data_IF_343451267848
#
_entry.id   IF_343451267848
#
_cell.length_a   1.000
_cell.length_b   1.000
_cell.length_c   1.000
_cell.angle_alpha   90.00
_cell.angle_beta   90.00
_cell.angle_gamma   90.00
#
_symmetry.space_group_name_H-M   'P 1'
#
loop_
_entity.id
_entity.type
_entity.pdbx_description
1 polymer ?
#
# COMPACT_ATOMS: atom_id res chain seq x y z
N UNK A 1 -48.76 46.26 -27.65
CA UNK A 1 -49.32 45.90 -26.49
C UNK A 1 -48.28 44.67 -27.13
N UNK A 2 -46.97 44.21 -26.85
CA UNK A 2 -47.42 42.97 -25.57
C UNK A 2 -47.37 41.54 -26.17
N UNK A 3 -46.24 40.60 -25.96
CA UNK A 3 -45.72 40.35 -25.05
C UNK A 3 -44.30 39.33 -25.58
N UNK A 4 -43.37 39.43 -25.00
CA UNK A 4 -42.84 38.69 -24.30
C UNK A 4 -43.39 36.93 -24.49
N UNK A 5 -42.57 35.99 -24.37
CA UNK A 5 -40.93 35.62 -23.50
C UNK A 5 -39.97 34.32 -24.08
N UNK A 6 -39.07 34.56 -24.15
CA UNK A 6 -38.63 33.44 -24.31
C UNK A 6 -38.51 32.49 -23.31
N UNK A 7 -38.65 31.12 -23.33
CA UNK A 7 -38.48 29.79 -22.00
C UNK A 7 -36.97 29.58 -22.90
N UNK A 8 -35.69 30.40 -22.50
CA UNK A 8 -34.14 29.52 -22.41
C UNK A 8 -34.48 28.54 -21.11
N UNK A 9 -34.99 27.36 -21.94
CA UNK A 9 -34.34 25.94 -21.40
C UNK A 9 -33.46 25.98 -20.40
N UNK A 10 -32.95 26.31 -19.54
CA UNK A 10 -31.76 26.20 -18.64
C UNK A 10 -31.38 24.82 -18.71
N UNK A 11 -30.65 24.25 -19.00
CA UNK A 11 -29.68 22.87 -19.32
C UNK A 11 -29.59 23.18 -17.51
N UNK A 12 -29.85 22.25 -16.77
CA UNK A 12 -30.18 21.84 -15.74
C UNK A 12 -28.61 21.41 -16.04
N UNK A 13 -27.12 21.93 -15.34
CA UNK A 13 -26.22 21.12 -15.27
C UNK A 13 -26.71 19.85 -14.42
N UNK A 14 -26.55 18.72 -14.59
CA UNK A 14 -26.44 18.07 -13.38
C UNK A 14 -24.84 18.35 -12.50
N UNK A 15 -25.83 17.59 -11.07
CA UNK A 15 -24.67 18.04 -9.96
C UNK A 15 -23.51 17.11 -10.32
N UNK A 16 -22.03 17.50 -10.68
CA UNK A 16 -20.97 16.49 -11.01
C UNK A 16 -21.43 15.50 -10.29
N UNK A 17 -21.69 14.29 -11.20
CA UNK A 17 -21.37 13.23 -10.41
C UNK A 17 -20.87 13.03 -9.61
N UNK A 18 -20.78 12.72 -8.26
CA UNK A 18 -20.25 12.65 -7.05
C UNK A 18 -19.16 11.28 -7.28
N UNK A 19 -18.00 11.10 -8.05
CA UNK A 19 -17.32 10.60 -8.76
C UNK A 19 -17.14 9.34 -7.20
N UNK A 20 -17.23 8.11 -7.46
CA UNK A 20 -17.58 7.09 -6.42
C UNK A 20 -16.37 7.10 -5.79
N UNK A 21 -15.98 8.01 -4.08
CA UNK A 21 -15.19 8.00 -3.14
C UNK A 21 -14.17 7.04 -3.18
N UNK A 22 -14.53 5.63 -4.35
CA UNK A 22 -13.44 4.54 -4.40
C UNK A 22 -12.63 4.61 -5.99
N UNK A 23 -13.34 4.94 -6.91
CA UNK A 23 -12.78 5.36 -8.32
C UNK A 23 -12.05 6.98 -7.72
N UNK A 24 -12.21 7.66 -7.26
CA UNK A 24 -11.22 8.69 -6.60
C UNK A 24 -9.87 8.36 -5.84
N UNK A 25 -10.23 7.28 -5.32
CA UNK A 25 -8.94 6.94 -5.04
C UNK A 25 -8.20 6.24 -6.01
N UNK A 26 -8.51 5.23 -6.69
CA UNK A 26 -8.18 4.79 -7.41
C UNK A 26 -7.37 5.24 -8.29
N UNK A 27 -7.94 6.75 -8.98
CA UNK A 27 -7.14 7.50 -9.87
C UNK A 27 -6.51 8.15 -9.00
N UNK A 28 -6.24 8.12 -7.99
CA UNK A 28 -5.24 9.00 -7.21
C UNK A 28 -3.58 7.83 -6.86
N UNK A 29 -4.33 6.87 -6.95
CA UNK A 29 -3.64 5.57 -6.31
C UNK A 29 -4.06 4.31 -7.06
N UNK A 30 -3.61 4.30 -8.47
CA UNK A 30 -3.84 2.84 -9.37
C UNK A 30 -3.69 1.70 -8.38
N UNK A 31 -2.04 1.77 -8.34
CA UNK A 31 -1.71 0.49 -7.82
C UNK A 31 -2.57 -0.32 -6.34
N UNK A 32 -3.38 0.28 -5.26
CA UNK A 32 -4.30 -0.35 -4.59
C UNK A 32 -5.59 -1.20 -5.18
N UNK A 33 -5.67 -0.87 -6.83
CA UNK A 33 -6.68 -2.06 -7.73
C UNK A 33 -6.20 -3.53 -7.29
N UNK A 34 -4.89 -3.89 -6.73
CA UNK A 34 -5.02 -5.28 -6.28
C UNK A 34 -5.62 -6.17 -5.46
N UNK A 35 -5.95 -4.90 -4.62
CA UNK A 35 -7.17 -5.29 -3.23
C UNK A 35 -8.30 -5.17 -3.79
N UNK A 36 -8.52 -4.60 -5.02
CA UNK A 36 -10.10 -5.17 -5.18
C UNK A 36 -11.07 -3.92 -4.69
N UNK A 37 -12.18 -3.75 -5.78
CA UNK A 37 -12.61 -2.67 -5.12
C UNK A 37 -13.65 -2.51 -3.88
N UNK A 38 -14.74 -3.72 -3.51
CA UNK A 38 -15.04 -4.20 -2.11
C UNK A 38 -13.68 -4.27 -0.84
N UNK A 39 -12.85 -4.49 -0.82
CA UNK A 39 -11.26 -4.34 0.17
C UNK A 39 -11.82 -2.91 -0.09
N UNK A 40 -11.72 -1.73 -0.98
CA UNK A 40 -11.36 -0.41 -0.35
C UNK A 40 -12.65 0.09 0.01
N UNK A 41 -13.48 -0.23 -0.46
CA UNK A 41 -15.26 0.01 0.15
C UNK A 41 -15.49 -0.10 1.82
N UNK A 42 -14.53 -1.00 2.09
CA UNK A 42 -14.59 -2.10 3.21
C UNK A 42 -13.44 -0.88 4.46
N UNK A 43 -12.27 -0.38 3.88
CA UNK A 43 -11.43 0.12 4.31
C UNK A 43 -11.17 1.31 4.37
N UNK A 44 -11.16 2.01 3.20
CA UNK A 44 -11.07 3.22 3.03
C UNK A 44 -11.38 4.40 3.38
N UNK A 45 -12.96 4.32 4.18
CA UNK A 45 -13.62 5.13 5.66
C UNK A 45 -12.67 4.57 6.99
N UNK A 46 -11.99 3.54 7.42
CA UNK A 46 -11.49 3.05 8.72
C UNK A 46 -10.10 3.36 8.87
N UNK A 47 -9.14 3.22 7.39
CA UNK A 47 -7.41 2.89 7.46
C UNK A 47 -6.84 3.98 7.13
N UNK A 48 -7.47 5.00 6.50
CA UNK A 48 -6.81 6.07 5.07
C UNK A 48 -5.41 6.36 5.03
N UNK A 49 -4.96 6.26 6.26
CA UNK A 49 -3.34 6.52 6.61
C UNK A 49 -2.43 5.45 6.04
N UNK A 50 -2.92 4.27 6.35
CA UNK A 50 -2.66 3.13 6.34
C UNK A 50 -2.45 2.66 4.80
N UNK A 51 -3.24 2.70 3.75
CA UNK A 51 -4.42 2.39 3.01
C UNK A 51 -2.94 3.71 1.52
N UNK A 52 -3.06 4.65 2.49
CA UNK A 52 -1.76 5.86 1.43
C UNK A 52 -0.43 5.28 1.59
N UNK A 53 -0.03 5.08 2.80
CA UNK A 53 1.14 4.01 3.53
C UNK A 53 1.45 3.13 2.43
N UNK A 54 0.37 1.74 2.78
CA UNK A 54 0.16 1.11 1.36
C UNK A 54 0.75 1.19 -0.02
N UNK A 55 -0.15 2.08 -0.46
CA UNK A 55 -0.15 3.01 -1.82
C UNK A 55 1.44 3.38 -2.51
N UNK A 56 1.75 4.21 -1.77
CA UNK A 56 3.25 5.06 -1.34
C UNK A 56 4.17 3.90 -1.82
N UNK A 57 4.26 2.50 -0.61
CA UNK A 57 4.94 1.52 -0.58
C UNK A 57 5.02 0.95 -2.21
N UNK A 58 3.76 0.30 -2.99
CA UNK A 58 3.08 -0.09 -3.84
C UNK A 58 4.07 0.64 -5.07
N UNK A 59 3.86 2.23 -5.36
CA UNK A 59 4.08 2.90 -6.26
C UNK A 59 6.31 2.58 -6.13
N UNK A 60 6.95 2.42 -5.24
CA UNK A 60 8.07 2.69 -4.93
C UNK A 60 8.26 1.17 -5.12
N UNK A 61 8.13 0.34 -5.06
CA UNK A 61 7.93 -1.34 -5.34
C UNK A 61 6.90 -2.51 -6.36
N UNK A 62 6.55 -1.71 -7.36
CA UNK A 62 5.59 -2.49 -8.18
C UNK A 62 5.23 -4.20 -7.77
N UNK A 63 6.45 -4.44 -8.11
CA UNK A 63 6.51 -5.67 -7.98
C UNK A 63 5.67 -6.51 -6.57
N UNK A 64 5.33 -5.68 -5.39
CA UNK A 64 5.09 -5.97 -4.27
C UNK A 64 3.61 -6.16 -4.54
N UNK A 65 2.95 -5.42 -5.55
CA UNK A 65 1.83 -5.33 -5.80
C UNK A 65 1.15 -6.74 -6.69
N UNK A 66 1.75 -7.32 -7.78
CA UNK A 66 2.31 -8.59 -8.07
C UNK A 66 1.70 -9.76 -6.75
N UNK A 67 2.68 -10.10 -6.42
CA UNK A 67 2.34 -10.69 -4.63
C UNK A 67 1.10 -10.74 -3.82
N UNK A 68 0.54 -9.70 -3.80
CA UNK A 68 -0.90 -9.30 -3.34
C UNK A 68 -1.73 -9.73 -4.25
N UNK A 69 -1.96 -9.69 -5.60
CA UNK A 69 -2.81 -10.50 -6.94
C UNK A 69 -2.70 -11.85 -6.24
N UNK A 70 -1.60 -12.35 -6.51
CA UNK A 70 -1.29 -13.89 -6.02
C UNK A 70 -1.98 -14.40 -5.36
N UNK A 71 -2.24 -13.80 -4.30
CA UNK A 71 -3.01 -14.47 -2.92
C UNK A 71 -4.31 -13.68 -2.93
N UNK A 72 -5.23 -14.59 -1.98
CA UNK A 72 -6.81 -14.12 -1.16
C UNK A 72 -6.60 -12.52 -1.15
N UNK A 73 -6.38 -11.45 -1.97
CA UNK A 73 -6.22 -10.19 -1.82
C UNK A 73 -7.33 -9.49 -0.37
N UNK A 74 -8.96 -10.03 -0.52
CA UNK A 74 -9.50 -9.61 0.70
C UNK A 74 -9.17 -10.41 1.66
N UNK A 75 -8.33 -11.20 1.72
CA UNK A 75 -8.11 -11.76 3.19
C UNK A 75 -6.86 -10.86 3.95
N UNK A 76 -6.45 -10.45 3.14
CA UNK A 76 -5.35 -9.14 3.79
C UNK A 76 -5.88 -8.01 4.44
N UNK A 77 -5.69 -8.14 5.41
CA UNK A 77 -6.33 -6.53 6.94
C UNK A 77 -5.13 -5.40 6.17
N UNK A 78 -5.58 -4.13 6.30
CA UNK A 78 -4.62 -3.27 5.86
C UNK A 78 -3.44 -3.01 7.11
N UNK A 79 -3.60 -3.52 8.02
CA UNK A 79 -2.38 -3.63 9.25
C UNK A 79 -1.73 -4.92 8.72
N UNK A 80 -2.16 -5.42 8.54
CA UNK A 80 -1.57 -7.09 8.83
C UNK A 80 -0.23 -7.03 7.44
N UNK A 81 -0.60 -5.93 6.22
CA UNK A 81 0.52 -5.39 5.56
C UNK A 81 1.73 -4.50 6.21
N UNK A 82 2.95 -5.04 6.07
CA UNK A 82 3.89 -4.55 6.74
C UNK A 82 5.01 -4.58 5.60
N UNK A 83 5.48 -3.26 5.49
CA UNK A 83 6.76 -3.09 4.22
C UNK A 83 8.35 -2.76 5.00
N UNK A 84 9.40 -3.18 4.70
CA UNK A 84 11.14 -3.30 5.09
C UNK A 84 11.82 -2.84 3.95
N UNK A 85 12.32 -1.95 4.32
CA UNK A 85 13.81 -2.58 3.47
C UNK A 85 15.00 -1.98 4.14
N UNK A 86 16.04 -2.83 3.35
CA UNK A 86 17.59 -3.33 4.05
C UNK A 86 18.08 -1.55 3.93
N UNK A 87 19.14 -1.85 5.34
CA UNK A 87 19.55 -0.62 5.37
C UNK A 87 20.49 -0.32 3.83
N UNK A 88 21.18 -0.52 3.45
CA UNK A 88 22.02 -1.15 2.74
C UNK A 88 21.25 -0.44 1.19
N UNK A 89 20.14 -0.04 1.19
CA UNK A 89 19.07 -0.27 -0.19
C UNK A 89 18.87 -1.31 -0.88
N UNK A 90 19.73 -2.34 -0.30
CA UNK A 90 19.71 -3.64 -1.57
C UNK A 90 18.61 -4.17 -1.89
N UNK A 91 17.64 -4.19 -1.16
CA UNK A 91 16.27 -5.34 -1.12
C UNK A 91 15.30 -4.15 -0.52
N UNK A 92 14.06 -4.61 -0.53
CA UNK A 92 12.57 -4.62 -0.26
C UNK A 92 12.09 -5.47 0.44
N UNK A 93 11.15 -5.93 1.30
CA UNK A 93 10.63 -7.11 1.77
C UNK A 93 8.83 -6.24 2.00
N UNK A 94 7.94 -7.14 1.97
CA UNK A 94 6.46 -7.09 1.78
C UNK A 94 6.23 -8.61 3.09
N UNK A 95 5.57 -8.13 3.59
CA UNK A 95 5.16 -9.15 4.55
C UNK A 95 3.28 -9.06 4.85
N UNK A 96 2.31 -10.00 4.31
CA UNK A 96 1.06 -9.76 4.03
C UNK A 96 -0.25 -10.33 5.44
N UNK A 97 0.79 -11.42 6.36
CA UNK A 97 0.02 -11.86 7.58
C UNK A 97 0.43 -12.08 8.66
N UNK A 98 2.06 -11.52 8.40
CA UNK A 98 2.86 -11.81 9.66
C UNK A 98 3.97 -12.58 9.68
N UNK A 99 4.45 -12.82 9.93
CA UNK A 99 5.84 -14.27 10.09
C UNK A 99 6.43 -14.13 8.80
N UNK A 100 6.14 -14.09 7.72
CA UNK A 100 6.82 -14.22 6.64
C UNK A 100 6.77 -12.75 5.52
N UNK A 101 8.11 -12.51 5.55
CA UNK A 101 8.34 -11.32 4.68
C UNK A 101 9.12 -11.82 3.31
N UNK A 102 8.48 -11.56 2.23
CA UNK A 102 8.95 -11.75 0.75
C UNK A 102 9.73 -10.56 0.43
N UNK A 103 11.24 -10.52 0.07
CA UNK A 103 12.00 -9.66 -0.50
C UNK A 103 12.77 -10.28 -1.60
N UNK A 104 13.37 -9.14 -2.39
CA UNK A 104 13.75 -9.05 -3.77
C UNK A 104 14.21 -7.27 -3.87
N UNK A 105 14.81 -7.16 -4.92
CA UNK A 105 15.55 -6.25 -5.16
C UNK A 105 14.37 -5.40 -5.95
N UNK A 106 14.25 -6.12 -7.12
CA UNK A 106 13.27 -5.96 -8.24
C UNK A 106 12.14 -6.73 -8.75
N UNK A 107 11.78 -7.79 -7.56
CA UNK A 107 10.79 -8.80 -8.07
C UNK A 107 10.72 -9.76 -8.54
N UNK A 108 12.88 -9.97 -9.68
CA UNK A 108 13.43 -11.16 -10.40
C UNK A 108 13.55 -12.17 -9.65
N UNK A 109 13.80 -12.24 -8.10
CA UNK A 109 14.25 -13.45 -7.24
C UNK A 109 13.85 -13.17 -5.61
N UNK A 110 12.02 -13.27 -5.82
CA UNK A 110 11.71 -13.38 -4.66
C UNK A 110 12.53 -14.01 -3.53
N UNK A 111 12.91 -13.63 -2.20
CA UNK A 111 13.15 -14.27 -1.22
C UNK A 111 12.26 -14.92 0.18
N UNK A 112 11.92 -15.75 0.58
CA UNK A 112 10.94 -15.72 1.55
C UNK A 112 11.81 -15.40 3.25
N UNK A 113 11.98 -14.60 4.00
CA UNK A 113 12.46 -14.59 5.29
C UNK A 113 11.71 -14.08 6.44
N UNK A 114 11.93 -14.78 7.58
CA UNK A 114 11.33 -14.90 8.74
C UNK A 114 12.31 -13.32 9.74
N UNK A 115 11.38 -12.62 9.46
CA UNK A 115 11.95 -11.36 10.19
C UNK A 115 11.52 -11.22 11.80
N UNK A 116 12.42 -10.94 12.73
CA UNK A 116 11.93 -10.58 13.75
C UNK A 116 12.79 -9.09 14.02
N UNK A 117 11.72 -8.43 15.44
CA UNK A 117 12.04 -7.18 15.83
C UNK A 117 13.93 -7.62 16.83
N UNK A 118 14.37 -6.25 16.20
CA UNK A 118 15.34 -5.97 17.03
C UNK A 118 15.45 -5.09 17.73
N UNK A 119 15.24 -4.17 17.40
CA UNK A 119 15.25 -2.48 18.43
C UNK A 119 14.57 -1.47 17.89
N UNK A 120 13.93 -0.59 18.65
CA UNK A 120 13.36 0.96 18.33
C UNK A 120 14.86 1.48 17.93
N UNK A 121 14.46 2.26 17.16
CA UNK A 121 16.11 3.68 16.54
C UNK A 121 15.47 4.90 16.44
N UNK A 122 16.10 6.26 17.04
CA UNK A 122 15.32 7.55 16.23
C UNK A 122 15.34 7.60 15.27
N UNK A 123 14.12 8.32 14.43
CA UNK A 123 13.88 8.69 13.02
C UNK A 123 13.46 9.95 12.71
N UNK A 124 13.65 10.76 11.84
CA UNK A 124 13.34 12.14 11.74
C UNK A 124 11.42 11.70 11.89
N UNK A 125 11.21 12.48 13.26
CA UNK A 125 9.98 12.67 13.82
C UNK A 125 9.27 11.96 14.69
N UNK A 126 9.62 10.82 15.03
CA UNK A 126 9.55 9.64 15.81
C UNK A 126 10.53 8.75 15.84
N UNK A 127 9.94 7.42 16.04
CA UNK A 127 11.16 6.36 15.95
C UNK A 127 10.89 5.22 14.76
N UNK A 128 11.90 4.64 14.79
CA UNK A 128 11.20 3.52 13.79
C UNK A 128 11.47 1.78 14.03
N UNK A 129 10.95 1.04 13.80
CA UNK A 129 11.56 -0.50 14.20
C UNK A 129 12.68 -1.07 13.16
N UNK A 130 13.91 -1.85 13.94
CA UNK A 130 14.42 -2.34 13.25
C UNK A 130 14.43 -3.32 13.49
N UNK A 131 14.83 -4.75 12.32
CA UNK A 131 14.40 -6.05 12.23
C UNK A 131 15.87 -6.92 11.67
N UNK A 132 15.64 -7.95 11.60
CA UNK A 132 16.36 -8.61 11.47
C UNK A 132 16.67 -10.05 10.86
N UNK A 133 17.31 -10.85 9.97
CA UNK A 133 16.80 -12.06 9.87
C UNK A 133 16.65 -13.40 10.99
N UNK A 134 15.30 -14.48 11.57
CA UNK A 134 15.66 -14.89 12.02
C UNK A 134 16.63 -16.23 12.51
N UNK A 135 16.40 -16.83 10.81
CA UNK A 135 17.07 -18.24 10.44
C UNK A 135 18.21 -17.73 9.50
N UNK A 136 19.44 -18.30 9.43
CA UNK A 136 20.63 -18.47 8.84
C UNK A 136 20.85 -18.88 7.91
N UNK A 137 21.29 -18.05 6.44
CA UNK A 137 22.34 -18.57 5.88
C UNK A 137 23.59 -17.34 6.10
N UNK A 138 24.30 -18.60 5.89
CA UNK A 138 25.81 -17.34 6.37
C UNK A 138 26.15 -15.88 5.68
N UNK A 139 24.95 -15.46 4.79
CA UNK A 139 24.94 -14.59 3.73
C UNK A 139 23.96 -13.72 4.35
N UNK A 140 22.66 -14.16 4.97
CA UNK A 140 21.97 -12.78 5.50
C UNK A 140 22.20 -11.99 6.76
N UNK A 141 23.41 -12.82 7.72
CA UNK A 141 24.28 -12.63 9.28
C UNK A 141 23.81 -11.16 9.23
N UNK A 142 24.17 -10.46 8.34
CA UNK A 142 24.44 -8.76 8.49
C UNK A 142 23.93 -8.09 8.38
N UNK A 143 22.25 -8.32 7.32
CA UNK A 143 21.65 -7.52 6.92
C UNK A 143 20.08 -7.01 8.20
N UNK A 144 20.52 -5.63 8.54
CA UNK A 144 19.34 -5.27 8.85
C UNK A 144 18.07 -4.62 8.24
N UNK A 145 16.97 -4.71 8.51
CA UNK A 145 16.01 -3.86 7.62
C UNK A 145 15.08 -2.77 8.53
N UNK A 146 14.52 -1.61 8.18
CA UNK A 146 13.68 -0.89 8.66
C UNK A 146 11.91 -0.90 8.25
N UNK A 147 11.43 -1.19 9.26
CA UNK A 147 9.94 -1.09 9.09
C UNK A 147 9.05 0.66 8.06
N UNK A 148 9.23 0.44 7.30
CA UNK A 148 8.55 1.69 6.10
C UNK A 148 7.00 2.00 6.05
N UNK A 149 6.46 1.09 6.72
CA UNK A 149 4.71 0.79 6.55
C UNK A 149 3.94 0.97 8.22
#
# INVERSE_FOLDING_TARGET
MSSGDGVDAGAMRRPPEQTDPVERLLKEWPELSVFGVDWLRTWAPRARGQIAGIARVLRRYPWMAELIGQGPADLVGPYAVEAYVARDGSEACISLFGGWAYCSADGSNVKRLELEFSRLEPHEGGVREAYRPKRLSAFSRAKEYVRIL
#
